data_IF_196122545913
#
_entry.id   IF_196122545913
#
_cell.length_a   1.000
_cell.length_b   1.000
_cell.length_c   1.000
_cell.angle_alpha   90.00
_cell.angle_beta   90.00
_cell.angle_gamma   90.00
#
_symmetry.space_group_name_H-M   'P 1'
#
loop_
_entity.id
_entity.type
_entity.pdbx_description
1 polymer ?
#
# COMPACT_ATOMS: atom_id res chain seq x y z
N UNK A 1 10.05 -13.91 7.27
CA UNK A 1 10.02 -13.60 8.61
C UNK A 1 8.84 -14.32 9.03
N UNK A 2 9.27 -14.61 10.62
CA UNK A 2 7.73 -15.07 11.18
C UNK A 2 7.29 -14.09 12.19
N UNK A 3 6.00 -13.55 11.81
CA UNK A 3 5.39 -12.48 12.96
C UNK A 3 4.31 -13.46 13.67
N UNK A 4 4.38 -13.86 15.19
CA UNK A 4 3.41 -14.31 15.96
C UNK A 4 3.28 -15.61 15.93
N UNK A 5 4.00 -16.42 15.18
CA UNK A 5 4.43 -17.88 15.00
C UNK A 5 3.25 -18.14 13.48
N UNK A 6 3.00 -17.32 12.71
CA UNK A 6 2.50 -17.03 11.10
C UNK A 6 3.42 -16.67 10.33
N UNK A 7 3.62 -17.63 8.99
CA UNK A 7 4.54 -17.82 8.07
C UNK A 7 4.15 -16.27 7.30
N UNK A 8 4.83 -15.22 6.96
CA UNK A 8 4.73 -13.95 6.72
C UNK A 8 5.51 -14.25 4.95
N UNK A 9 4.60 -14.43 4.03
CA UNK A 9 5.17 -14.23 2.89
C UNK A 9 5.03 -12.76 1.94
N UNK A 10 6.38 -11.86 2.01
CA UNK A 10 6.24 -10.63 1.40
C UNK A 10 6.82 -10.89 -0.49
N UNK A 11 5.62 -10.74 -1.26
CA UNK A 11 6.10 -10.31 -2.36
C UNK A 11 6.79 -9.36 -3.07
N UNK A 12 8.16 -9.27 -2.66
CA UNK A 12 8.33 -7.48 -3.66
C UNK A 12 8.99 -7.90 -5.32
N UNK A 13 7.63 -7.32 -6.28
CA UNK A 13 8.43 -6.89 -7.17
C UNK A 13 9.57 -6.70 -7.65
N UNK A 14 10.12 -7.61 -7.46
CA UNK A 14 12.16 -7.34 -7.91
C UNK A 14 11.86 -7.15 -9.44
N UNK A 15 11.79 -5.59 -10.00
CA UNK A 15 11.92 -4.97 -11.37
C UNK A 15 13.41 -5.17 -11.75
N UNK A 16 14.63 -5.75 -11.13
CA UNK A 16 16.01 -6.27 -11.47
C UNK A 16 16.30 -7.76 -11.90
N UNK A 17 16.90 -7.58 -12.92
CA UNK A 17 17.06 -8.71 -13.43
C UNK A 17 18.24 -9.37 -12.97
N UNK A 18 18.76 -11.05 -13.12
CA UNK A 18 20.02 -11.21 -12.53
C UNK A 18 20.95 -10.25 -12.80
N UNK A 19 21.04 -9.49 -14.14
CA UNK A 19 21.92 -8.76 -15.34
C UNK A 19 22.24 -7.19 -14.48
N UNK A 20 21.21 -6.85 -13.80
CA UNK A 20 21.18 -5.64 -13.66
C UNK A 20 20.75 -4.61 -14.16
N UNK A 21 19.89 -5.03 -15.62
CA UNK A 21 18.42 -4.23 -16.38
C UNK A 21 17.34 -4.18 -15.83
N UNK A 22 17.11 -3.20 -15.70
CA UNK A 22 15.59 -2.67 -14.93
C UNK A 22 14.70 -3.21 -16.40
N UNK A 23 14.12 -4.07 -15.92
CA UNK A 23 12.88 -4.53 -16.96
C UNK A 23 11.88 -3.68 -16.36
N UNK A 24 10.81 -3.17 -17.37
CA UNK A 24 10.11 -2.36 -17.71
C UNK A 24 8.94 -3.09 -16.56
N UNK A 25 8.52 -2.25 -15.17
CA UNK A 25 7.35 -2.39 -14.07
C UNK A 25 6.32 -3.18 -14.98
N UNK A 26 5.73 -4.16 -15.03
CA UNK A 26 4.31 -4.51 -15.33
C UNK A 26 3.33 -3.61 -15.15
N UNK A 27 2.46 -2.44 -15.77
CA UNK A 27 1.46 -1.51 -16.00
C UNK A 27 0.57 -2.51 -15.54
N UNK A 28 -0.11 -2.81 -14.22
CA UNK A 28 -1.75 -3.16 -14.32
C UNK A 28 -2.45 -1.99 -14.25
N UNK A 29 -3.42 -1.86 -15.26
CA UNK A 29 -4.52 -1.33 -15.35
C UNK A 29 -5.63 -1.31 -14.17
N UNK A 30 -6.10 -0.33 -13.83
CA UNK A 30 -7.44 -0.20 -12.96
C UNK A 30 -8.57 -1.15 -13.50
N UNK A 31 -8.93 -1.91 -12.86
CA UNK A 31 -10.31 -2.49 -13.22
C UNK A 31 -9.32 -4.02 -13.94
N UNK A 32 -8.34 -4.28 -13.90
CA UNK A 32 -8.11 -5.88 -14.36
C UNK A 32 -8.01 -6.40 -13.24
N UNK A 33 -8.03 -7.68 -13.42
CA UNK A 33 -8.44 -9.03 -12.52
C UNK A 33 -7.13 -9.20 -12.44
N UNK A 34 -6.75 -9.47 -11.32
CA UNK A 34 -5.15 -10.49 -11.12
C UNK A 34 -5.23 -11.92 -11.00
N UNK A 35 -4.61 -12.93 -11.52
CA UNK A 35 -4.03 -14.03 -11.09
C UNK A 35 -3.46 -14.58 -10.38
N UNK A 36 -3.10 -15.36 -9.29
CA UNK A 36 -2.21 -15.27 -8.53
C UNK A 36 -1.76 -16.50 -8.55
N UNK A 37 -0.98 -17.32 -8.44
CA UNK A 37 0.05 -18.20 -8.55
C UNK A 37 1.01 -18.79 -7.63
N UNK A 38 1.20 -19.72 -6.62
CA UNK A 38 2.47 -19.79 -6.10
C UNK A 38 3.12 -21.69 -6.52
N UNK A 39 4.28 -21.78 -6.78
CA UNK A 39 4.81 -23.34 -6.97
C UNK A 39 4.68 -24.12 -5.99
N UNK A 40 4.60 -23.37 -4.89
CA UNK A 40 4.93 -24.43 -3.71
C UNK A 40 6.05 -24.92 -3.40
N UNK A 41 6.93 -25.30 -2.36
CA UNK A 41 8.04 -26.18 -1.70
C UNK A 41 7.56 -27.74 -0.96
N UNK A 42 8.30 -28.26 -1.42
CA UNK A 42 8.12 -30.15 -0.76
C UNK A 42 8.51 -29.69 0.85
N UNK A 43 9.25 -28.30 1.11
CA UNK A 43 9.53 -28.08 2.57
C UNK A 43 8.75 -27.01 3.12
N UNK A 44 7.81 -26.72 2.37
CA UNK A 44 6.84 -25.68 2.93
C UNK A 44 5.71 -26.26 3.45
N UNK A 45 4.73 -25.97 4.15
CA UNK A 45 3.48 -26.08 4.56
C UNK A 45 2.31 -25.92 3.26
N UNK A 46 3.49 -24.62 2.17
CA UNK A 46 2.16 -24.40 1.36
C UNK A 46 2.44 -25.36 -0.20
N UNK A 47 1.26 -26.07 -0.32
CA UNK A 47 1.62 -26.58 -1.58
C UNK A 47 1.24 -25.98 -2.95
N UNK A 48 1.29 -26.45 -3.95
CA UNK A 48 1.33 -25.02 -5.33
C UNK A 48 -0.18 -24.69 -5.21
N UNK A 49 -0.43 -23.92 -5.97
CA UNK A 49 -1.89 -23.02 -5.46
C UNK A 49 -2.16 -22.38 -6.70
N UNK A 50 -3.19 -21.99 -7.41
CA UNK A 50 -3.65 -21.30 -8.91
C UNK A 50 -4.20 -20.37 -8.56
N UNK A 51 -5.07 -19.33 -8.69
CA UNK A 51 -6.48 -18.97 -8.69
C UNK A 51 -6.17 -17.67 -10.08
N UNK A 52 -7.60 -17.97 -10.68
CA UNK A 52 -7.97 -16.50 -11.41
C UNK A 52 -8.61 -15.66 -10.88
N UNK A 53 -8.80 -14.42 -11.22
CA UNK A 53 -9.53 -13.57 -10.96
C UNK A 53 -9.87 -13.48 -9.51
N UNK A 54 -8.44 -13.18 -8.79
CA UNK A 54 -9.11 -13.29 -6.96
C UNK A 54 -8.94 -11.74 -6.37
N UNK A 55 -8.29 -10.88 -7.20
CA UNK A 55 -8.26 -9.91 -6.91
C UNK A 55 -8.55 -8.30 -8.36
N UNK A 56 -9.06 -6.87 -7.78
CA UNK A 56 -9.07 -6.24 -8.77
C UNK A 56 -7.91 -5.02 -8.50
N UNK A 57 -7.34 -4.79 -9.69
CA UNK A 57 -6.65 -3.90 -9.21
C UNK A 57 -7.27 -2.57 -9.14
N UNK A 58 -7.55 -1.74 -7.79
CA UNK A 58 -8.44 -0.82 -7.54
C UNK A 58 -7.83 0.57 -8.66
N UNK A 59 -8.68 1.84 -8.26
CA UNK A 59 -8.28 3.13 -9.23
C UNK A 59 -7.29 4.06 -8.53
N UNK A 60 -6.49 3.84 -8.85
CA UNK A 60 -5.23 4.80 -8.61
C UNK A 60 -5.30 6.27 -8.08
N UNK A 61 -5.45 6.39 -6.70
CA UNK A 61 -5.49 7.24 -5.96
C UNK A 61 -4.50 8.27 -6.35
N UNK A 62 -4.24 9.64 -6.29
CA UNK A 62 -3.18 10.39 -6.59
C UNK A 62 -3.51 11.62 -5.75
N UNK A 63 -2.91 12.23 -5.60
CA UNK A 63 -2.94 13.89 -4.73
C UNK A 63 -3.28 15.22 -5.91
N UNK A 64 -4.05 15.63 -5.43
CA UNK A 64 -4.65 16.97 -6.48
C UNK A 64 -3.70 17.74 -6.54
N UNK A 65 -2.84 18.34 -5.40
CA UNK A 65 -1.45 19.14 -5.35
C UNK A 65 -0.58 18.77 -5.88
N UNK A 66 0.59 18.93 -7.02
CA UNK A 66 1.84 18.69 -7.15
C UNK A 66 3.07 18.76 -6.59
N UNK A 67 2.91 19.87 -5.12
CA UNK A 67 3.93 19.94 -4.29
C UNK A 67 3.97 19.47 -3.56
N UNK A 68 5.43 19.78 -2.62
CA UNK A 68 5.47 18.81 -1.52
C UNK A 68 4.51 19.32 -0.84
N UNK A 69 4.17 18.47 0.76
CA UNK A 69 3.96 18.94 1.74
C UNK A 69 4.57 19.23 3.17
N UNK A 70 4.28 20.47 3.22
CA UNK A 70 4.77 21.14 4.05
C UNK A 70 4.16 20.73 5.78
N UNK A 71 4.27 20.47 6.89
CA UNK A 71 3.11 20.33 8.10
C UNK A 71 4.04 21.47 8.94
N UNK A 72 3.46 22.53 9.62
CA UNK A 72 4.23 22.89 10.90
C UNK A 72 3.02 23.29 11.91
N UNK A 73 2.16 22.81 12.21
CA UNK A 73 1.07 22.57 12.81
C UNK A 73 -0.42 23.15 12.64
N UNK A 74 -1.46 22.45 12.87
CA UNK A 74 -2.79 22.36 12.84
C UNK A 74 -3.30 20.99 12.28
N UNK A 75 -4.67 20.42 11.41
CA UNK A 75 -4.81 19.92 10.88
C UNK A 75 -4.07 19.92 9.19
N UNK A 76 -3.42 18.77 9.33
CA UNK A 76 -2.99 18.36 7.45
C UNK A 76 -4.05 18.10 7.05
N UNK A 77 -4.40 19.20 5.78
CA UNK A 77 -5.56 18.69 4.59
C UNK A 77 -4.97 18.04 3.57
N UNK A 78 -5.72 17.19 2.84
CA UNK A 78 -4.42 16.38 1.90
C UNK A 78 -5.83 16.11 1.07
N UNK A 79 -5.60 16.86 -0.23
CA UNK A 79 -6.76 16.48 -1.33
C UNK A 79 -6.10 15.57 -2.48
N UNK A 80 -7.24 14.51 -2.57
CA UNK A 80 -7.02 13.55 -3.78
C UNK A 80 -8.52 13.14 -4.65
N UNK A 81 -8.15 12.57 -5.40
CA UNK A 81 -8.92 12.21 -6.43
C UNK A 81 -8.48 10.59 -7.40
N UNK A 82 -8.85 9.93 -7.73
CA UNK A 82 -8.71 8.35 -8.74
C UNK A 82 -9.32 7.92 -7.55
N UNK A 83 -10.37 7.67 -6.73
CA UNK A 83 -10.64 6.82 -5.51
C UNK A 83 -11.94 6.16 -5.83
N UNK A 84 -11.94 4.65 -5.99
CA UNK A 84 -13.69 4.11 -6.36
C UNK A 84 -13.98 3.16 -5.45
N UNK A 85 -13.71 3.26 -4.57
CA UNK A 85 -13.91 2.68 -3.01
C UNK A 85 -14.53 3.44 -2.02
N UNK A 86 -15.13 2.81 -0.71
CA UNK A 86 -15.78 3.25 0.31
C UNK A 86 -14.55 3.95 1.22
N UNK A 87 -13.12 3.87 0.94
CA UNK A 87 -12.37 3.73 1.85
C UNK A 87 -11.10 4.30 1.34
N UNK A 88 -10.18 5.35 1.70
CA UNK A 88 -8.68 5.64 1.52
C UNK A 88 -7.93 5.64 2.39
N UNK A 89 -6.76 4.72 2.71
CA UNK A 89 -5.73 5.11 3.32
C UNK A 89 -4.60 5.69 3.01
N UNK A 90 -4.49 7.01 3.86
CA UNK A 90 -3.09 7.67 4.07
C UNK A 90 -2.43 6.91 4.84
N UNK A 91 -1.03 7.11 4.34
CA UNK A 91 0.44 6.44 5.06
C UNK A 91 0.84 7.08 5.33
N UNK A 92 1.76 7.17 6.27
CA UNK A 92 3.50 7.94 6.50
C UNK A 92 4.54 7.58 6.98
N UNK A 93 5.57 7.49 6.39
CA UNK A 93 7.24 7.15 6.75
C UNK A 93 8.00 8.72 7.41
N UNK A 94 7.79 8.80 8.67
CA UNK A 94 8.67 9.70 9.18
C UNK A 94 10.28 9.38 9.53
N UNK A 95 10.83 10.81 9.58
CA UNK A 95 12.18 10.42 10.37
C UNK A 95 12.74 9.55 11.40
N UNK A 96 13.30 8.88 11.56
CA UNK A 96 13.50 8.14 12.97
C UNK A 96 12.65 6.65 12.79
N UNK A 97 12.54 6.38 11.75
CA UNK A 97 11.40 5.19 11.40
C UNK A 97 9.89 5.02 11.97
N UNK A 98 9.01 6.48 12.32
CA UNK A 98 8.14 6.42 12.44
C UNK A 98 7.08 6.06 11.60
N UNK A 99 6.41 4.92 11.65
CA UNK A 99 4.79 4.89 10.58
C UNK A 99 3.93 5.38 11.25
N UNK A 100 3.06 6.17 10.31
CA UNK A 100 1.29 6.07 10.13
C UNK A 100 0.77 5.63 9.41
N UNK A 101 0.03 4.82 9.63
CA UNK A 101 -1.66 4.58 8.49
C UNK A 101 -2.93 4.50 9.11
N UNK A 102 -3.79 5.60 8.27
CA UNK A 102 -5.11 5.94 9.05
C UNK A 102 -6.26 5.43 7.60
N UNK A 103 -7.30 5.01 8.08
CA UNK A 103 -8.05 5.09 6.99
C UNK A 103 -9.38 6.32 7.74
N UNK A 104 -9.42 6.56 5.73
CA UNK A 104 -10.82 7.39 6.06
C UNK A 104 -11.77 6.75 5.18
N UNK A 105 -12.90 7.67 4.84
CA UNK A 105 -13.93 7.28 4.17
C UNK A 105 -13.81 7.65 2.69
N UNK A 106 -13.95 7.81 1.71
CA UNK A 106 -14.13 8.33 0.56
C UNK A 106 -14.86 9.46 0.13
N UNK A 107 -13.88 10.57 0.38
CA UNK A 107 -15.13 11.93 0.05
C UNK A 107 -13.95 12.91 -0.91
N UNK A 108 -12.98 12.37 -1.32
CA UNK A 108 -12.01 13.15 -1.81
C UNK A 108 -10.94 14.38 -1.19
N UNK A 109 -10.90 14.34 0.15
CA UNK A 109 -10.48 15.24 1.29
C UNK A 109 -9.94 14.22 2.57
N UNK A 110 -8.29 14.01 2.72
CA UNK A 110 -8.27 13.77 4.34
C UNK A 110 -7.84 14.64 4.73
N UNK A 111 -8.44 14.72 6.33
CA UNK A 111 -8.46 15.61 7.58
C UNK A 111 -7.53 14.77 8.55
N UNK A 112 -6.15 15.21 8.72
CA UNK A 112 -5.61 14.29 9.59
C UNK A 112 -5.41 15.46 10.97
N UNK A 113 -5.95 14.98 12.07
CA UNK A 113 -5.50 16.21 13.22
C UNK A 113 -3.95 16.23 13.98
N UNK A 114 -4.11 17.75 14.07
CA UNK A 114 -2.74 17.75 14.55
C UNK A 114 -1.84 17.13 15.74
N UNK A 115 -2.60 16.23 16.38
CA UNK A 115 -2.33 15.27 17.57
C UNK A 115 -1.46 14.03 16.96
N UNK A 116 -2.10 13.76 15.57
CA UNK A 116 -1.60 12.44 15.28
C UNK A 116 -0.09 12.88 14.16
N UNK A 117 0.21 14.22 14.31
CA UNK A 117 1.78 14.33 13.91
C UNK A 117 2.35 15.34 14.68
N UNK A 118 1.94 15.86 15.69
CA UNK A 118 2.91 16.54 16.72
C UNK A 118 3.67 15.78 17.55
N UNK A 119 3.93 14.77 17.75
CA UNK A 119 5.01 13.96 17.81
C UNK A 119 6.10 12.89 17.48
N UNK A 120 5.94 13.39 15.55
CA UNK A 120 6.42 12.70 15.12
C UNK A 120 8.05 13.86 15.03
N UNK A 121 9.29 13.05 14.53
CA UNK A 121 10.36 13.75 14.32
C UNK A 121 10.53 14.99 13.39
N UNK A 122 11.07 16.11 13.46
CA UNK A 122 10.81 17.27 12.10
C UNK A 122 11.83 16.48 11.38
N UNK A 123 11.77 16.20 10.02
CA UNK A 123 12.32 16.25 8.93
C UNK A 123 11.77 15.96 7.86
N UNK A 124 12.20 15.39 7.00
CA UNK A 124 11.43 14.51 5.38
C UNK A 124 11.38 13.54 6.26
N UNK A 125 9.73 13.29 5.34
CA UNK A 125 9.12 11.98 5.38
C UNK A 125 8.74 11.47 4.19
N UNK A 126 7.93 10.76 3.90
CA UNK A 126 6.93 10.22 2.83
C UNK A 126 5.79 9.95 3.25
N UNK A 127 4.97 10.68 2.77
CA UNK A 127 2.66 10.52 2.42
C UNK A 127 2.47 9.81 1.18
N UNK A 128 1.92 8.75 1.50
CA UNK A 128 1.38 8.00 0.97
C UNK A 128 -0.32 8.32 0.87
N UNK A 129 -1.04 8.23 -0.18
CA UNK A 129 -2.63 8.21 -0.09
C UNK A 129 -2.66 6.55 -0.84
N UNK A 130 -3.67 6.13 -0.98
CA UNK A 130 -3.91 4.52 -1.37
C UNK A 130 -5.24 4.08 -1.40
N UNK A 131 -5.81 3.54 -2.36
CA UNK A 131 -6.95 2.86 -2.53
C UNK A 131 -6.37 1.51 -2.09
N UNK A 132 -7.17 0.43 -1.46
CA UNK A 132 -7.52 -0.94 -0.85
C UNK A 132 -8.14 -2.07 -1.46
N UNK A 133 -8.04 -2.95 -2.09
CA UNK A 133 -8.39 -3.98 -2.76
C UNK A 133 -8.55 -4.85 -1.44
N UNK A 134 -9.02 -6.16 -1.22
CA UNK A 134 -8.97 -6.84 -0.21
C UNK A 134 -10.01 -8.18 -0.95
N UNK A 135 -9.16 -9.05 -1.34
CA UNK A 135 -9.37 -10.88 -2.02
C UNK A 135 -9.25 -11.96 -0.58
N UNK A 136 -10.12 -12.61 -0.54
CA UNK A 136 -9.98 -13.67 0.48
C UNK A 136 -10.42 -14.90 -0.47
N UNK A 137 -9.30 -15.98 -0.59
CA UNK A 137 -9.26 -17.36 -1.22
C UNK A 137 -9.09 -18.75 -0.19
N UNK A 138 -8.95 -19.57 -1.15
CA UNK A 138 -8.94 -20.69 -0.45
C UNK A 138 -7.83 -21.03 -1.00
N UNK A 139 -6.66 -21.57 0.31
CA UNK A 139 -5.70 -21.94 -0.49
C UNK A 139 -5.53 -23.40 -0.42
N UNK A 140 -4.26 -23.99 -1.16
CA UNK A 140 -4.24 -25.56 -1.00
C UNK A 140 -4.61 -26.56 -0.41
N UNK A 141 -4.82 -26.03 1.21
CA UNK A 141 -4.94 -27.15 3.04
C UNK A 141 -6.18 -26.44 2.65
N UNK A 142 -6.95 -25.46 2.39
CA UNK A 142 -8.02 -24.90 2.29
C UNK A 142 -8.30 -23.80 3.73
N UNK A 143 -6.95 -23.24 4.33
CA UNK A 143 -6.73 -22.01 4.83
C UNK A 143 -7.30 -21.15 4.22
N UNK A 144 -7.38 -19.93 4.72
CA UNK A 144 -7.73 -18.82 3.72
C UNK A 144 -6.96 -17.74 3.69
N UNK A 145 -6.59 -17.71 2.47
CA UNK A 145 -5.46 -16.37 2.04
C UNK A 145 -5.92 -15.14 1.61
N UNK A 146 -5.51 -14.35 2.63
CA UNK A 146 -6.08 -13.03 2.64
C UNK A 146 -5.18 -12.29 1.52
N UNK A 147 -5.57 -11.47 0.19
CA UNK A 147 -4.92 -10.67 -0.60
C UNK A 147 -5.38 -9.16 -0.53
N UNK A 148 -3.97 -8.47 -0.76
CA UNK A 148 -4.38 -7.10 -0.84
C UNK A 148 -3.23 -6.61 -2.20
N UNK A 149 -4.50 -5.62 -2.86
CA UNK A 149 -3.88 -4.59 -3.52
C UNK A 149 -4.28 -3.11 -3.24
N UNK A 150 -3.18 -2.46 -3.41
CA UNK A 150 -2.54 -1.07 -3.12
C UNK A 150 -2.40 -0.31 -4.80
N UNK A 151 -3.40 0.75 -4.50
CA UNK A 151 -3.02 1.84 -5.88
C UNK A 151 -2.85 2.74 -5.46
N UNK A 152 -2.20 3.64 -5.81
CA UNK A 152 -1.61 5.03 -4.99
C UNK A 152 -1.02 5.78 -5.54
N UNK A 153 -0.19 7.02 -4.38
CA UNK A 153 0.87 7.68 -4.87
C UNK A 153 1.78 8.27 -3.60
N UNK A 154 3.03 8.71 -3.95
CA UNK A 154 3.61 9.05 -2.23
C UNK A 154 4.29 10.19 -2.73
N UNK A 155 4.17 11.14 -1.88
CA UNK A 155 4.51 12.82 -2.33
C UNK A 155 6.03 12.35 -0.70
N UNK A 156 6.97 13.65 -1.02
CA UNK A 156 7.74 13.68 0.10
C UNK A 156 6.90 14.94 1.37
N UNK A 157 6.55 14.89 2.15
CA UNK A 157 6.69 15.27 3.73
C UNK A 157 7.84 16.22 4.20
N UNK A 158 7.41 17.42 4.63
CA UNK A 158 8.19 17.95 5.59
C UNK A 158 7.60 18.37 7.07
N UNK A 159 8.29 17.59 7.99
CA UNK A 159 7.40 17.88 9.48
C UNK A 159 8.40 19.57 9.97
N UNK A 160 8.03 20.72 9.65
CA UNK A 160 8.82 21.72 10.32
C UNK A 160 7.51 22.61 11.51
N UNK A 161 8.42 22.49 12.32
CA UNK A 161 7.62 22.76 13.53
C UNK A 161 8.38 24.23 14.35
#
# INVERSE_FOLDING_TARGET
SEQNGLPFYNWESHTQGSDGVETERPEFASGEFLDVSASGDASSYFGSWDESNVLVIPEQTTFNDNGEVVWSSGTLIVDYSGSDGDDVYLTGTFAEGDLMMCKFSDDGVVSLPADVLQNTVEGWGGLGIYNLETGITAGPDGLPIWLQTFSGETKSILIDR
#
